data_IF_341720622333
#
_entry.id   IF_341720622333
#
_cell.length_a   1.000
_cell.length_b   1.000
_cell.length_c   1.000
_cell.angle_alpha   90.00
_cell.angle_beta   90.00
_cell.angle_gamma   90.00
#
_symmetry.space_group_name_H-M   'P 1'
#
loop_
_entity.id
_entity.type
_entity.pdbx_description
1 polymer ?
#
# COMPACT_ATOMS: atom_id res chain seq x y z
N UNK A 1 17.67 24.80 4.79
CA UNK A 1 17.33 23.36 5.07
C UNK A 1 15.70 23.33 5.47
N UNK A 2 14.57 23.71 4.13
CA UNK A 2 13.09 23.79 4.41
C UNK A 2 12.50 22.40 3.94
N UNK A 3 12.08 21.59 5.08
CA UNK A 3 11.27 21.03 4.60
C UNK A 3 9.66 21.65 3.91
N UNK A 4 9.46 21.55 2.78
CA UNK A 4 8.37 22.16 2.35
C UNK A 4 7.83 20.69 1.93
N UNK A 5 7.10 20.56 3.54
CA UNK A 5 5.66 19.29 3.52
C UNK A 5 4.26 20.21 2.58
N UNK A 6 4.49 19.98 1.13
CA UNK A 6 3.98 20.63 0.16
C UNK A 6 2.59 20.17 -0.11
N UNK A 7 1.17 20.80 -0.45
CA UNK A 7 0.15 19.49 -0.50
C UNK A 7 0.38 18.72 -1.46
N UNK A 8 1.30 18.65 -2.65
CA UNK A 8 1.63 17.58 -3.18
C UNK A 8 2.24 16.51 -2.47
N UNK A 9 2.99 16.65 -1.47
CA UNK A 9 4.01 15.61 -0.86
C UNK A 9 2.38 15.05 -0.05
N UNK A 10 1.73 15.65 0.38
CA UNK A 10 0.18 14.98 1.39
C UNK A 10 -0.94 14.34 0.46
N UNK A 11 -1.21 14.65 -0.92
CA UNK A 11 -1.75 14.20 -2.17
C UNK A 11 -0.88 13.06 -2.35
N UNK A 12 0.54 12.82 -2.47
CA UNK A 12 1.27 11.67 -2.62
C UNK A 12 1.17 10.42 -1.25
N UNK A 13 1.32 10.63 -0.82
CA UNK A 13 1.14 9.56 0.67
C UNK A 13 -0.23 9.29 1.02
N UNK A 14 -1.58 10.29 0.98
CA UNK A 14 -2.65 9.95 0.93
C UNK A 14 -2.63 8.40 -0.38
N UNK A 15 -2.87 8.89 -1.20
CA UNK A 15 -3.05 8.09 -2.61
C UNK A 15 -1.91 6.74 -2.06
N UNK A 16 -0.87 6.85 -1.65
CA UNK A 16 0.15 5.62 -1.49
C UNK A 16 -0.79 4.82 -0.22
N UNK A 17 -1.44 5.25 0.61
CA UNK A 17 -1.67 4.86 2.07
C UNK A 17 -2.66 4.24 1.51
N UNK A 18 -3.69 4.74 0.42
CA UNK A 18 -5.36 4.15 -0.56
C UNK A 18 -4.39 3.05 -1.24
N UNK A 19 -3.78 2.80 -1.82
CA UNK A 19 -2.83 1.98 -2.92
C UNK A 19 -2.77 0.87 -2.13
N UNK A 20 -1.63 1.03 -1.20
CA UNK A 20 -1.45 -0.04 0.30
C UNK A 20 -2.61 -0.85 0.81
N UNK A 21 -3.40 -0.11 1.36
CA UNK A 21 -5.05 -0.47 1.59
C UNK A 21 -5.39 -1.19 0.76
N UNK A 22 -5.45 -0.93 -0.44
CA UNK A 22 -5.93 -2.00 -1.71
C UNK A 22 -5.47 -3.49 -1.70
N UNK A 23 -4.26 -3.12 -1.45
CA UNK A 23 -3.28 -4.57 -1.85
C UNK A 23 -3.54 -5.40 -0.22
N UNK A 24 -3.73 -4.71 1.16
CA UNK A 24 -4.01 -5.57 2.12
C UNK A 24 -5.47 -5.99 1.93
N UNK A 25 -6.59 -5.29 1.03
CA UNK A 25 -7.82 -6.12 1.09
C UNK A 25 -8.12 -6.78 -0.35
N UNK A 26 -7.55 -6.84 -1.10
CA UNK A 26 -6.88 -7.69 -2.25
C UNK A 26 -6.69 -8.94 -1.51
N UNK A 27 -4.85 -8.95 -1.10
CA UNK A 27 -4.81 -9.85 -0.40
C UNK A 27 -5.60 -10.94 0.96
N UNK A 28 -6.00 -10.17 1.33
CA UNK A 28 -7.19 -10.38 2.27
C UNK A 28 -8.11 -11.45 2.15
N UNK A 29 -8.98 -10.70 0.83
CA UNK A 29 -10.04 -11.95 -0.19
C UNK A 29 -9.25 -13.05 -0.80
N UNK A 30 -8.04 -13.13 -1.03
CA UNK A 30 -7.12 -14.09 -1.73
C UNK A 30 -7.24 -14.90 -0.61
N UNK A 31 -7.24 -14.78 0.94
CA UNK A 31 -6.56 -15.50 2.13
C UNK A 31 -8.08 -16.28 2.35
N UNK A 32 -8.80 -15.75 2.09
CA UNK A 32 -10.83 -16.15 2.17
C UNK A 32 -10.81 -17.24 1.36
N UNK A 33 -10.39 -17.44 -0.24
CA UNK A 33 -10.73 -18.42 -0.72
C UNK A 33 -10.00 -19.42 -0.54
N UNK A 34 -8.79 -19.72 0.47
CA UNK A 34 -8.07 -20.93 0.21
C UNK A 34 -8.59 -21.73 1.29
N UNK A 35 -8.83 -22.78 0.97
CA UNK A 35 -9.51 -24.26 2.01
C UNK A 35 -8.69 -24.32 3.29
N UNK A 36 -9.39 -24.03 4.27
CA UNK A 36 -9.14 -24.25 5.69
C UNK A 36 -9.05 -22.93 6.58
N UNK A 37 -9.66 -21.77 5.51
CA UNK A 37 -9.60 -20.26 6.01
C UNK A 37 -10.29 -20.20 7.31
N UNK A 38 -9.55 -19.68 8.11
CA UNK A 38 -10.24 -18.97 9.84
C UNK A 38 -9.91 -17.57 9.96
N UNK A 39 -10.46 -16.80 10.18
CA UNK A 39 -10.63 -15.30 10.58
C UNK A 39 -9.28 -14.82 11.15
N UNK A 40 -9.12 -15.87 12.67
CA UNK A 40 -7.30 -15.60 12.62
C UNK A 40 -6.41 -15.84 11.82
N UNK A 41 -6.26 -16.68 11.28
CA UNK A 41 -5.35 -16.79 10.04
C UNK A 41 -4.98 -16.05 8.51
N UNK A 42 -6.27 -15.07 8.37
CA UNK A 42 -6.07 -13.83 7.45
C UNK A 42 -5.87 -13.16 8.27
N UNK A 43 -6.17 -12.47 9.32
CA UNK A 43 -5.73 -11.34 10.09
C UNK A 43 -4.11 -11.17 10.73
N UNK A 44 -3.82 -12.44 10.84
CA UNK A 44 -2.27 -12.71 11.44
C UNK A 44 -1.27 -12.78 10.02
N UNK A 45 -1.78 -13.14 9.37
CA UNK A 45 -0.71 -12.44 7.65
C UNK A 45 -0.93 -11.09 7.16
N UNK A 46 -2.20 -10.89 7.05
CA UNK A 46 -2.69 -9.03 6.75
C UNK A 46 -1.62 -8.09 7.86
N UNK A 47 -1.82 -8.65 9.34
CA UNK A 47 -0.95 -7.68 10.42
C UNK A 47 0.65 -7.97 10.07
N UNK A 48 0.80 -9.11 9.50
CA UNK A 48 2.31 -8.98 8.59
C UNK A 48 2.68 -7.66 7.85
N UNK A 49 1.59 -7.36 7.02
CA UNK A 49 2.21 -6.31 5.81
C UNK A 49 1.52 -4.66 6.68
N UNK A 50 0.52 -4.89 7.90
CA UNK A 50 0.28 -3.60 8.47
C UNK A 50 1.44 -2.16 8.62
N UNK A 51 2.37 -2.93 9.15
CA UNK A 51 3.72 -1.88 8.79
C UNK A 51 3.95 -0.99 7.80
N UNK A 52 3.59 -1.79 6.53
CA UNK A 52 3.87 -1.56 5.29
C UNK A 52 3.27 -0.13 5.22
N UNK A 53 1.80 -0.03 5.56
CA UNK A 53 1.29 1.60 5.71
C UNK A 53 1.83 2.41 6.04
N UNK A 54 2.44 2.59 7.03
CA UNK A 54 2.98 3.66 8.07
C UNK A 54 4.27 4.04 7.04
N UNK A 55 5.41 3.14 6.89
CA UNK A 55 6.41 3.00 6.00
C UNK A 55 6.56 3.86 4.84
N UNK A 56 5.38 2.94 4.27
CA UNK A 56 5.62 3.48 2.69
C UNK A 56 5.02 4.98 3.02
N UNK A 57 4.16 5.73 4.08
CA UNK A 57 3.72 6.89 4.22
C UNK A 57 4.89 8.05 4.46
N UNK A 58 5.80 7.32 5.66
CA UNK A 58 7.17 7.90 5.90
C UNK A 58 7.84 7.98 4.85
N UNK A 59 8.31 6.79 4.49
CA UNK A 59 9.07 6.85 3.19
C UNK A 59 8.65 8.25 2.10
N UNK A 60 7.67 8.24 1.75
CA UNK A 60 6.72 9.38 0.56
C UNK A 60 6.91 10.87 1.45
N UNK A 61 6.94 10.55 2.36
CA UNK A 61 7.33 12.29 3.10
C UNK A 61 8.94 12.87 2.96
N UNK A 62 9.14 11.62 3.02
CA UNK A 62 11.18 11.88 3.18
C UNK A 62 11.80 11.95 1.94
N UNK A 63 11.55 11.61 0.82
CA UNK A 63 11.76 11.33 -0.57
C UNK A 63 11.47 12.68 -1.32
N UNK A 64 12.56 13.30 -2.26
CA UNK A 64 11.72 14.31 -3.24
C UNK A 64 10.37 13.92 -4.04
N UNK A 65 10.17 14.70 -4.34
CA UNK A 65 8.70 14.71 -5.17
C UNK A 65 8.64 13.33 -6.50
N UNK A 66 9.62 13.87 -7.25
CA UNK A 66 9.99 12.83 -8.48
C UNK A 66 9.93 10.87 -7.64
N UNK A 67 10.77 10.91 -7.13
CA UNK A 67 10.65 9.42 -6.22
C UNK A 67 9.25 8.97 -5.61
N UNK A 68 8.46 9.80 -5.27
CA UNK A 68 7.09 9.81 -4.38
C UNK A 68 6.62 9.22 -5.83
N UNK A 69 6.34 9.95 -7.21
CA UNK A 69 5.85 9.52 -8.14
C UNK A 69 6.03 8.00 -8.47
N UNK A 70 7.46 7.71 -8.37
CA UNK A 70 7.64 5.95 -8.40
C UNK A 70 7.52 5.39 -7.35
N UNK A 71 7.49 5.68 -6.44
CA UNK A 71 7.22 4.80 -4.96
C UNK A 71 5.09 4.39 -5.51
N UNK A 72 4.24 5.71 -5.81
CA UNK A 72 3.20 5.20 -6.00
C UNK A 72 2.74 4.51 -7.32
N UNK A 73 4.12 4.48 -8.39
CA UNK A 73 3.83 3.43 -9.78
C UNK A 73 3.77 1.69 -9.23
N UNK A 74 4.95 1.39 -8.12
CA UNK A 74 4.98 0.24 -7.35
C UNK A 74 3.66 -0.47 -7.07
N UNK A 75 2.65 0.16 -5.78
CA UNK A 75 1.33 -0.55 -5.55
C UNK A 75 0.60 -0.81 -6.84
N UNK A 76 0.18 0.53 -7.69
CA UNK A 76 -0.67 0.77 -8.62
C UNK A 76 -0.11 -0.52 -9.68
N UNK A 77 0.89 -0.66 -9.89
CA UNK A 77 1.08 -1.61 -11.15
C UNK A 77 0.78 -3.22 -10.32
N UNK A 78 1.13 -3.61 -8.85
CA UNK A 78 0.81 -4.39 -8.42
C UNK A 78 -0.78 -4.91 -8.26
N UNK A 79 -1.72 -3.66 -8.35
CA UNK A 79 -3.39 -3.64 -8.51
C UNK A 79 -3.90 -4.17 -9.68
N UNK A 80 -2.91 -2.92 -10.59
CA UNK A 80 -3.20 -3.44 -12.02
C UNK A 80 -2.82 -4.72 -12.40
N UNK A 81 -2.05 -5.66 -12.24
CA UNK A 81 -1.72 -7.28 -12.40
C UNK A 81 -2.70 -8.22 -11.97
N UNK A 82 -3.13 -7.68 -10.21
CA UNK A 82 -3.78 -8.48 -10.00
C UNK A 82 -5.65 -8.30 -10.46
N UNK A 83 -6.12 -7.39 -10.75
CA UNK A 83 -7.36 -6.53 -11.97
C UNK A 83 -6.93 -7.82 -13.00
N UNK A 84 -5.53 -7.56 -13.84
CA UNK A 84 -5.69 -8.20 -15.35
C UNK A 84 -6.00 -9.41 -14.88
N UNK A 85 -5.66 -10.35 -14.10
CA UNK A 85 -5.24 -11.82 -13.42
C UNK A 85 -6.59 -12.73 -13.00
N UNK A 86 -7.42 -11.16 -12.72
CA UNK A 86 -9.08 -11.94 -12.06
C UNK A 86 -9.84 -11.96 -13.15
#
# INVERSE_FOLDING_TARGET
MGTTFSGWTAVVAVAMAGLLLVLVLLRYDTYRNRPGWSLGYATRRALLLAPVIPLGVVVVLLVPLWLGAVLLAVPALIILVMALAS
#
